data_IF_815706575560
#
_entry.id   IF_815706575560
#
_cell.length_a   1.000
_cell.length_b   1.000
_cell.length_c   1.000
_cell.angle_alpha   90.00
_cell.angle_beta   90.00
_cell.angle_gamma   90.00
#
_symmetry.space_group_name_H-M   'P 1'
#
loop_
_entity.id
_entity.type
_entity.pdbx_description
1 polymer ?
#
# COMPACT_ATOMS: atom_id res chain seq x y z
N UNK A 1 17.91 -7.56 -10.32
CA UNK A 1 18.59 -6.33 -10.09
C UNK A 1 18.02 -5.07 -11.25
N UNK A 2 17.65 -4.03 -10.58
CA UNK A 2 17.27 -3.22 -11.60
C UNK A 2 18.46 -2.19 -12.58
N UNK A 3 18.46 -2.58 -13.59
CA UNK A 3 19.41 -2.00 -14.71
C UNK A 3 20.33 -0.32 -14.24
N UNK A 4 21.32 -0.38 -14.23
CA UNK A 4 22.08 0.93 -14.17
C UNK A 4 21.66 2.27 -14.30
N UNK A 5 20.79 1.92 -15.58
CA UNK A 5 19.70 3.31 -16.28
C UNK A 5 18.82 3.60 -14.74
N UNK A 6 18.26 3.00 -13.86
CA UNK A 6 17.57 3.45 -13.33
C UNK A 6 17.99 3.63 -11.30
N UNK A 7 19.58 3.65 -11.23
CA UNK A 7 19.91 3.57 -10.24
C UNK A 7 19.90 4.54 -9.04
N UNK A 8 20.09 5.78 -10.28
CA UNK A 8 19.64 6.89 -9.17
C UNK A 8 18.25 7.51 -8.94
N UNK A 9 17.41 7.08 -9.70
CA UNK A 9 16.15 7.61 -9.13
C UNK A 9 15.86 6.49 -7.90
N UNK A 10 15.87 4.71 -8.14
CA UNK A 10 15.98 4.20 -7.01
C UNK A 10 16.58 4.29 -5.78
N UNK A 11 17.61 5.13 -5.95
CA UNK A 11 18.66 5.56 -4.55
C UNK A 11 17.57 6.86 -4.12
N UNK A 12 17.53 7.54 -5.14
CA UNK A 12 16.60 9.31 -4.62
C UNK A 12 15.15 8.73 -3.61
N UNK A 13 15.09 7.63 -4.10
CA UNK A 13 13.61 7.55 -3.80
C UNK A 13 12.91 6.24 -2.61
N UNK A 14 13.58 5.42 -2.83
CA UNK A 14 13.87 3.91 -2.04
C UNK A 14 13.49 4.29 -0.64
N UNK A 15 12.77 4.20 0.65
CA UNK A 15 12.73 4.91 1.42
C UNK A 15 12.40 6.12 1.82
N UNK A 16 12.12 6.44 0.77
CA UNK A 16 12.35 8.47 0.84
C UNK A 16 11.02 8.50 1.28
N UNK A 17 9.90 7.98 1.54
CA UNK A 17 8.14 7.72 1.93
C UNK A 17 8.07 7.33 3.27
N UNK A 18 8.91 5.86 3.23
CA UNK A 18 8.50 5.02 4.18
C UNK A 18 9.12 5.55 5.35
N UNK A 19 8.24 4.90 6.70
CA UNK A 19 8.54 5.38 7.72
C UNK A 19 9.24 3.96 8.32
N UNK A 20 10.62 4.56 8.89
CA UNK A 20 11.70 3.47 8.93
C UNK A 20 11.88 2.94 10.23
N UNK A 21 11.07 3.58 11.12
CA UNK A 21 11.02 3.88 12.46
C UNK A 21 9.53 2.81 12.69
N UNK A 22 9.14 2.35 11.98
CA UNK A 22 8.13 1.32 12.14
C UNK A 22 8.30 0.45 12.44
N UNK A 23 8.17 -0.80 13.00
CA UNK A 23 8.79 -1.67 13.11
C UNK A 23 8.76 -3.01 11.67
N UNK A 24 7.55 -3.08 11.20
CA UNK A 24 7.35 -4.16 10.32
C UNK A 24 7.83 -3.37 9.03
N UNK A 25 7.38 -1.94 8.75
CA UNK A 25 8.37 -1.15 7.67
C UNK A 25 10.02 -1.58 7.37
N UNK A 26 10.93 -1.32 8.71
CA UNK A 26 12.12 -1.41 9.08
C UNK A 26 12.32 -3.23 8.73
N UNK A 27 11.44 -4.20 9.50
CA UNK A 27 12.06 -5.13 9.30
C UNK A 27 12.11 -5.82 7.63
N UNK A 28 10.69 -5.31 7.00
CA UNK A 28 11.09 -5.46 5.04
C UNK A 28 12.42 -5.25 5.44
N UNK A 29 12.81 -3.48 5.44
CA UNK A 29 14.27 -2.84 4.80
C UNK A 29 14.49 -3.75 5.34
N UNK A 30 15.12 -4.65 6.37
CA UNK A 30 16.63 -5.11 6.53
C UNK A 30 16.36 -6.72 5.82
N UNK A 31 15.31 -6.91 5.65
CA UNK A 31 15.16 -8.36 4.64
C UNK A 31 14.84 -8.53 3.21
N UNK A 32 15.48 -6.86 2.60
CA UNK A 32 15.08 -6.94 1.61
C UNK A 32 15.60 -7.38 0.14
N UNK A 33 15.14 -8.59 -0.44
CA UNK A 33 15.77 -9.07 -1.22
C UNK A 33 15.28 -9.11 -2.88
N UNK A 34 14.25 -8.73 -2.88
CA UNK A 34 13.34 -8.67 -4.07
C UNK A 34 12.41 -7.67 -4.13
N UNK A 35 11.63 -7.01 -5.10
CA UNK A 35 10.61 -6.33 -5.39
C UNK A 35 10.63 -5.86 -6.67
N UNK A 36 9.58 -4.95 -6.94
CA UNK A 36 9.46 -4.01 -8.07
C UNK A 36 9.38 -2.64 -8.06
N UNK A 37 10.31 -2.46 -9.09
CA UNK A 37 10.36 -0.92 -9.50
C UNK A 37 9.25 -0.08 -10.74
N UNK A 38 8.51 0.27 -10.62
CA UNK A 38 7.60 1.23 -11.46
C UNK A 38 8.16 2.18 -11.77
N UNK A 39 8.61 2.76 -13.04
CA UNK A 39 8.28 4.48 -13.00
C UNK A 39 7.90 4.84 -14.62
N UNK A 40 6.67 5.88 -14.07
CA UNK A 40 5.75 5.96 -14.84
C UNK A 40 6.57 7.78 -15.08
N UNK A 41 7.02 7.68 -16.90
CA UNK A 41 7.75 9.07 -17.37
C UNK A 41 6.81 10.25 -17.42
N UNK A 42 7.08 11.63 -17.30
CA UNK A 42 6.12 12.69 -17.37
C UNK A 42 5.30 12.45 -18.75
N UNK A 43 3.65 13.29 -18.30
CA UNK A 43 3.16 12.88 -19.47
C UNK A 43 2.93 11.54 -19.92
N UNK A 44 3.35 10.78 -19.55
CA UNK A 44 2.35 9.25 -19.93
C UNK A 44 1.40 8.63 -19.06
N UNK A 45 0.72 8.33 -20.27
CA UNK A 45 -0.45 7.67 -19.75
C UNK A 45 -0.55 6.22 -19.83
N UNK A 46 -0.41 5.60 -18.90
CA UNK A 46 -0.60 4.04 -19.24
C UNK A 46 -1.77 2.91 -19.44
N UNK A 47 -1.57 3.14 -20.48
CA UNK A 47 -2.98 2.42 -21.26
C UNK A 47 -3.55 1.37 -20.00
N UNK A 48 -2.74 0.12 -20.13
CA UNK A 48 -3.02 -1.13 -19.67
C UNK A 48 -2.63 -1.11 -18.31
N UNK A 49 -3.34 -1.71 -17.40
CA UNK A 49 -3.17 -1.79 -15.99
C UNK A 49 -1.85 -2.77 -15.94
N UNK A 50 -0.79 -1.87 -15.09
CA UNK A 50 0.49 -3.06 -14.13
C UNK A 50 -0.02 -4.11 -12.88
N UNK A 51 0.05 -5.31 -13.56
CA UNK A 51 0.17 -6.03 -12.75
C UNK A 51 0.95 -6.39 -11.78
N UNK A 52 0.70 -6.67 -10.62
CA UNK A 52 2.15 -7.41 -10.18
C UNK A 52 1.32 -8.21 -9.01
N UNK A 53 2.01 -10.13 -9.23
CA UNK A 53 1.57 -11.46 -8.62
C UNK A 53 2.83 -11.39 -7.90
N UNK A 54 2.30 -11.60 -6.22
CA UNK A 54 3.33 -11.88 -5.29
C UNK A 54 2.51 -13.61 -4.76
N UNK A 55 3.08 -14.83 -4.99
CA UNK A 55 2.80 -16.33 -4.41
C UNK A 55 4.14 -16.34 -3.46
N UNK A 56 3.39 -16.82 -2.24
CA UNK A 56 4.26 -17.18 -1.20
C UNK A 56 3.99 -18.62 -1.48
N UNK A 57 5.09 -19.67 -1.74
CA UNK A 57 4.86 -20.93 -1.55
C UNK A 57 5.55 -21.63 -0.41
N UNK A 58 5.06 -22.01 0.83
CA UNK A 58 5.15 -22.70 1.79
C UNK A 58 5.94 -23.76 1.26
N UNK A 59 6.98 -24.23 2.18
CA UNK A 59 8.12 -25.75 1.96
C UNK A 59 7.66 -26.61 2.55
N UNK A 60 7.10 -27.94 2.34
CA UNK A 60 6.82 -28.89 3.01
C UNK A 60 7.90 -29.03 3.86
N UNK A 61 7.15 -29.32 5.61
CA UNK A 61 8.05 -29.58 6.65
C UNK A 61 8.19 -27.95 7.99
N UNK A 62 8.66 -27.68 8.82
CA UNK A 62 8.70 -27.26 10.01
C UNK A 62 9.09 -25.74 9.74
N UNK A 63 9.42 -25.62 8.55
CA UNK A 63 10.42 -24.28 7.82
C UNK A 63 9.16 -23.27 7.99
N UNK A 64 9.39 -22.28 8.83
CA UNK A 64 8.76 -20.94 9.02
C UNK A 64 8.86 -19.60 7.37
N UNK A 65 8.28 -20.00 6.27
CA UNK A 65 8.60 -19.08 5.17
C UNK A 65 8.08 -17.71 5.43
N UNK A 66 8.88 -16.40 5.39
CA UNK A 66 8.62 -15.23 4.97
C UNK A 66 9.41 -14.76 4.35
N UNK A 67 8.49 -13.75 3.35
CA UNK A 67 8.65 -13.10 2.10
C UNK A 67 8.71 -11.74 2.15
N UNK A 68 9.33 -10.70 2.05
CA UNK A 68 9.41 -9.57 2.41
C UNK A 68 9.52 -8.27 0.91
N UNK A 69 8.55 -8.46 0.08
CA UNK A 69 8.37 -7.74 -1.09
C UNK A 69 8.54 -6.64 -0.78
N UNK A 70 9.16 -5.63 -1.74
CA UNK A 70 9.18 -4.13 -1.67
C UNK A 70 8.50 -3.67 -3.24
N UNK A 71 7.73 -2.79 -3.00
CA UNK A 71 7.50 -1.97 -4.50
C UNK A 71 7.38 -0.45 -4.18
N UNK A 72 7.95 0.26 -5.37
CA UNK A 72 8.65 1.92 -5.49
C UNK A 72 7.79 2.00 -6.60
N UNK A 73 6.93 2.84 -6.56
CA UNK A 73 5.98 3.80 -7.60
C UNK A 73 6.50 4.84 -7.81
N UNK A 74 7.10 5.33 -8.66
CA UNK A 74 7.48 7.19 -8.78
C UNK A 74 6.68 7.28 -10.43
N UNK A 75 5.62 7.94 -10.39
CA UNK A 75 4.58 8.13 -11.01
C UNK A 75 5.09 9.94 -11.43
N UNK A 76 5.53 10.28 -12.92
CA UNK A 76 5.98 11.88 -12.93
C UNK A 76 4.95 12.45 -13.28
N UNK A 77 5.42 13.59 -13.16
CA UNK A 77 4.38 15.20 -13.42
C UNK A 77 3.42 14.65 -14.81
N UNK A 78 2.25 14.72 -14.34
CA UNK A 78 0.88 14.41 -15.37
C UNK A 78 1.14 12.95 -16.08
N UNK A 79 1.27 11.97 -15.71
CA UNK A 79 1.20 10.75 -15.44
C UNK A 79 -0.44 10.18 -15.25
N UNK A 80 -0.29 8.83 -15.40
CA UNK A 80 -1.59 7.95 -15.37
C UNK A 80 -1.20 6.49 -15.18
N UNK A 81 -1.51 5.93 -14.32
CA UNK A 81 -0.62 4.60 -13.56
C UNK A 81 -2.41 3.67 -13.04
N UNK A 82 -2.22 2.69 -13.75
CA UNK A 82 -3.61 1.76 -13.11
C UNK A 82 -2.37 0.48 -12.70
N UNK A 83 -2.88 0.33 -11.71
CA UNK A 83 -1.71 -0.71 -10.70
C UNK A 83 -2.79 -1.67 -9.71
N UNK A 84 -2.57 -2.78 -10.00
CA UNK A 84 -2.87 -3.96 -9.31
C UNK A 84 -1.95 -5.18 -8.56
N UNK A 85 -1.83 -4.97 -7.33
CA UNK A 85 -1.37 -5.89 -6.32
C UNK A 85 -2.33 -6.93 -6.30
N UNK A 86 -2.00 -8.37 -5.95
CA UNK A 86 -2.47 -9.74 -6.01
C UNK A 86 -1.48 -10.74 -5.22
N UNK A 87 -2.33 -10.60 -3.89
CA UNK A 87 -1.18 -11.58 -2.95
C UNK A 87 -1.81 -12.68 -2.45
N UNK A 88 -0.82 -14.43 -2.93
CA UNK A 88 -1.63 -15.64 -2.95
C UNK A 88 -0.48 -16.67 -2.57
N UNK A 89 -0.86 -17.67 -1.88
CA UNK A 89 0.00 -18.67 -1.31
C UNK A 89 -0.05 -19.76 -2.05
N UNK A 90 0.42 -20.92 -2.12
CA UNK A 90 0.12 -22.13 -1.87
C UNK A 90 0.59 -22.74 -0.69
N UNK A 91 0.30 -24.10 -0.52
CA UNK A 91 0.64 -25.17 1.18
C UNK A 91 -0.34 -24.81 1.72
N UNK A 92 -0.31 -25.84 2.76
CA UNK A 92 -0.93 -26.02 4.48
C UNK A 92 -0.33 -25.24 5.38
N UNK A 93 1.15 -24.64 5.41
CA UNK A 93 1.67 -23.93 6.39
C UNK A 93 1.90 -22.81 6.24
N UNK A 94 1.77 -22.24 7.45
CA UNK A 94 1.59 -20.80 8.32
C UNK A 94 2.59 -20.20 7.19
N UNK A 95 2.84 -18.94 6.76
CA UNK A 95 3.88 -18.11 6.27
C UNK A 95 3.52 -16.55 6.76
N UNK A 96 4.59 -15.64 6.40
CA UNK A 96 4.09 -14.19 6.81
C UNK A 96 5.09 -13.61 5.24
N UNK A 97 3.91 -12.88 5.24
CA UNK A 97 3.95 -11.78 3.93
C UNK A 97 4.04 -10.60 4.44
N UNK A 98 5.40 -10.10 4.80
CA UNK A 98 6.04 -8.79 5.21
C UNK A 98 5.80 -7.50 3.93
N UNK A 99 4.67 -6.89 3.21
CA UNK A 99 4.83 -6.28 2.04
C UNK A 99 4.95 -4.77 2.50
N UNK A 100 6.19 -3.78 1.64
CA UNK A 100 6.18 -2.31 1.99
C UNK A 100 6.11 -1.92 0.72
N UNK A 101 5.46 -0.54 -0.03
CA UNK A 101 4.67 -0.18 -0.89
C UNK A 101 5.05 1.18 -0.94
N UNK A 102 5.87 1.37 -1.81
CA UNK A 102 6.27 3.51 -1.65
C UNK A 102 5.45 4.02 -3.07
N UNK A 103 5.06 4.93 -2.82
CA UNK A 103 4.12 5.81 -4.19
C UNK A 103 4.73 7.16 -4.00
N UNK A 104 5.50 7.75 -5.18
CA UNK A 104 5.43 9.04 -5.27
C UNK A 104 5.11 9.37 -6.79
N UNK A 105 3.85 10.59 -6.26
CA UNK A 105 3.44 11.13 -7.27
C UNK A 105 3.93 12.11 -7.32
N UNK A 106 4.01 12.75 -8.57
CA UNK A 106 4.50 14.22 -9.06
C UNK A 106 3.33 15.08 -9.31
N UNK A 107 3.45 16.41 -9.17
CA UNK A 107 2.06 17.16 -9.96
C UNK A 107 1.64 16.48 -10.99
N UNK A 108 0.05 16.22 -10.92
CA UNK A 108 -1.30 16.12 -11.51
C UNK A 108 -1.00 14.72 -12.14
N UNK A 109 -0.24 14.15 -11.16
CA UNK A 109 -0.01 12.44 -11.35
C UNK A 109 -1.62 11.27 -10.81
N UNK A 110 -1.81 11.16 -11.76
CA UNK A 110 -3.35 10.02 -11.55
C UNK A 110 -2.75 8.77 -10.89
N UNK A 111 -2.68 7.83 -10.72
CA UNK A 111 -2.48 6.94 -9.88
C UNK A 111 -3.84 5.95 -9.20
N UNK A 112 -4.82 5.17 -9.50
CA UNK A 112 -5.13 4.42 -9.32
C UNK A 112 -5.16 2.83 -9.07
N UNK A 113 -4.91 2.67 -7.59
CA UNK A 113 -4.18 1.32 -7.23
C UNK A 113 -5.22 0.45 -6.65
N UNK A 114 -5.11 -0.98 -6.55
CA UNK A 114 -5.75 -1.95 -6.49
C UNK A 114 -4.90 -3.07 -6.03
N UNK A 115 -5.30 -3.32 -4.02
CA UNK A 115 -4.53 -4.31 -3.63
C UNK A 115 -5.82 -5.61 -3.44
N UNK A 116 -5.20 -6.91 -3.44
CA UNK A 116 -6.19 -8.03 -3.16
C UNK A 116 -5.52 -9.17 -2.62
N UNK A 117 -5.95 -9.25 -1.57
CA UNK A 117 -5.41 -10.31 -0.62
C UNK A 117 -5.84 -11.66 -0.73
N UNK A 118 -5.36 -12.96 -0.75
CA UNK A 118 -5.86 -14.14 -0.46
C UNK A 118 -4.74 -14.88 -0.70
N UNK A 119 -4.30 -15.06 0.81
CA UNK A 119 -2.91 -15.52 1.40
C UNK A 119 -3.95 -16.75 1.95
N UNK A 120 -3.47 -17.62 2.05
CA UNK A 120 -3.85 -18.79 3.11
C UNK A 120 -5.04 -18.73 4.41
N UNK A 121 -5.21 -19.24 4.70
CA UNK A 121 -6.08 -19.27 6.11
C UNK A 121 -5.23 -18.85 7.53
N UNK A 122 -4.15 -20.26 6.98
CA UNK A 122 -3.07 -20.12 8.16
C UNK A 122 -2.07 -18.85 8.11
N UNK A 123 -1.82 -18.13 6.75
CA UNK A 123 -0.85 -17.35 6.93
C UNK A 123 -1.14 -16.17 6.86
N UNK A 124 -0.35 -15.04 7.74
CA UNK A 124 0.11 -13.71 8.13
C UNK A 124 0.64 -12.99 7.19
N UNK A 125 -0.39 -11.49 6.73
CA UNK A 125 -0.24 -11.14 5.64
C UNK A 125 0.19 -9.30 6.47
N UNK A 126 1.02 -8.68 6.51
CA UNK A 126 1.69 -7.30 7.28
C UNK A 126 1.68 -6.32 6.07
N UNK A 127 0.92 -5.53 5.57
CA UNK A 127 1.43 -4.61 4.48
C UNK A 127 1.20 -3.12 4.99
N UNK A 128 2.66 -2.49 4.03
CA UNK A 128 2.36 -0.92 4.67
C UNK A 128 2.28 -0.34 3.57
N UNK A 129 1.88 0.54 2.93
CA UNK A 129 1.64 1.49 2.11
C UNK A 129 2.10 3.12 2.37
N UNK A 130 3.04 3.59 1.86
CA UNK A 130 3.38 4.71 2.12
C UNK A 130 3.55 5.44 0.94
N UNK A 131 2.65 6.91 0.86
CA UNK A 131 2.55 7.71 -0.23
C UNK A 131 2.88 9.08 0.04
N UNK A 132 3.32 10.10 -0.72
CA UNK A 132 3.55 11.16 -1.00
C UNK A 132 3.48 11.78 -2.12
N UNK A 133 2.46 12.26 -2.22
CA UNK A 133 1.43 13.00 -3.10
C UNK A 133 1.50 14.86 -3.39
N UNK A 134 1.83 14.79 -4.39
CA UNK A 134 2.65 16.32 -5.02
C UNK A 134 1.20 17.28 -5.23
N UNK A 135 1.49 18.54 -5.61
CA UNK A 135 0.52 19.19 -6.37
C UNK A 135 -0.88 18.64 -7.34
N UNK A 136 -1.79 18.97 -6.78
CA UNK A 136 -2.99 18.72 -7.70
C UNK A 136 -2.68 16.77 -7.82
N UNK A 137 -2.26 16.02 -7.66
CA UNK A 137 -1.78 14.41 -7.64
C UNK A 137 -3.38 14.39 -6.92
N UNK A 138 -4.05 13.03 -7.72
CA UNK A 138 -4.67 12.21 -7.41
C UNK A 138 -4.54 10.77 -7.43
N UNK A 139 -5.00 10.11 -6.04
CA UNK A 139 -4.48 9.03 -5.87
C UNK A 139 -5.67 8.26 -5.05
N UNK A 140 -5.55 6.89 -6.26
CA UNK A 140 -7.34 6.15 -5.30
C UNK A 140 -6.71 4.58 -4.71
N UNK A 141 -7.06 4.11 -3.88
CA UNK A 141 -6.52 2.66 -3.67
C UNK A 141 -7.78 1.70 -2.76
N UNK A 142 -7.81 0.83 -3.52
CA UNK A 142 -8.98 -0.20 -3.56
C UNK A 142 -8.51 -1.53 -2.64
N UNK A 143 -8.43 -1.69 -1.70
CA UNK A 143 -7.97 -2.90 -0.45
C UNK A 143 -9.16 -3.85 -0.58
N UNK A 144 -8.77 -4.97 -1.13
CA UNK A 144 -10.05 -5.95 -1.09
C UNK A 144 -9.11 -7.29 -0.40
N UNK A 145 -9.50 -7.72 0.82
CA UNK A 145 -9.10 -8.81 1.88
C UNK A 145 -10.25 -9.92 1.78
N UNK A 146 -10.01 -11.14 0.81
CA UNK A 146 -10.62 -12.15 0.83
C UNK A 146 -10.39 -13.48 1.29
N UNK A 147 -8.82 -13.23 2.14
CA UNK A 147 -8.53 -14.37 2.78
C UNK A 147 -7.00 -14.05 3.54
N UNK A 148 -6.80 -14.62 4.64
CA UNK A 148 -5.50 -14.85 5.50
C UNK A 148 -5.93 -15.02 6.89
N UNK A 149 -5.21 -15.44 7.68
CA UNK A 149 -5.36 -15.75 9.20
C UNK A 149 -5.49 -14.56 9.94
N UNK A 150 -4.45 -13.68 9.63
CA UNK A 150 -4.13 -12.06 9.95
C UNK A 150 -3.87 -11.03 8.96
N UNK A 151 -4.57 -10.07 8.98
CA UNK A 151 -4.68 -9.47 7.54
C UNK A 151 -4.30 -8.19 8.34
N UNK A 152 -2.99 -7.49 8.20
CA UNK A 152 -3.12 -6.02 9.31
C UNK A 152 -2.57 -5.54 7.72
N UNK A 153 -2.85 -3.98 7.42
CA UNK A 153 -3.12 -2.86 6.34
C UNK A 153 -2.78 -1.60 7.29
N UNK A 154 -1.15 -1.08 6.93
CA UNK A 154 -1.26 0.58 7.30
C UNK A 154 -0.89 1.30 5.95
N UNK A 155 -1.79 2.16 6.23
CA UNK A 155 -1.39 3.11 4.93
C UNK A 155 -1.15 4.68 5.51
N UNK A 156 0.05 5.32 5.18
CA UNK A 156 0.26 6.57 5.65
C UNK A 156 0.37 7.02 3.85
N UNK A 157 -0.15 8.65 4.31
CA UNK A 157 -0.50 9.47 3.33
C UNK A 157 0.01 10.75 3.69
N UNK A 158 1.08 10.96 2.76
CA UNK A 158 1.47 12.70 3.11
C UNK A 158 0.99 13.49 1.58
N UNK A 159 -0.33 14.06 2.07
CA UNK A 159 -0.34 15.11 1.02
C UNK A 159 0.41 16.61 1.23
N UNK A 160 1.48 16.41 0.45
CA UNK A 160 2.46 17.33 0.53
C UNK A 160 2.61 18.50 -1.11
N UNK A 161 1.63 18.22 -1.30
CA UNK A 161 1.21 19.48 -2.53
C UNK A 161 -0.01 19.81 -2.14
N UNK A 162 -0.52 21.27 -2.79
CA UNK A 162 -1.75 21.65 -2.47
C UNK A 162 -2.50 21.05 -3.78
N UNK A 163 -4.27 20.90 -2.89
CA UNK A 163 -4.90 20.58 -4.25
C UNK A 163 -5.20 19.19 -4.23
N UNK A 164 -4.40 18.06 -3.87
CA UNK A 164 -4.01 16.79 -3.81
C UNK A 164 -5.51 16.38 -3.34
N UNK A 165 -6.21 14.94 -3.92
CA UNK A 165 -7.00 14.33 -3.76
C UNK A 165 -6.50 12.84 -3.38
N UNK A 166 -7.09 12.34 -2.30
CA UNK A 166 -6.91 11.15 -1.47
C UNK A 166 -8.40 10.17 -1.47
N UNK A 167 -8.11 8.78 -2.55
CA UNK A 167 -9.45 8.13 -1.84
C UNK A 167 -8.75 7.02 -1.04
N UNK A 168 -9.04 6.54 -0.02
CA UNK A 168 -8.52 5.33 0.54
C UNK A 168 -9.95 4.22 1.04
N UNK A 169 -10.13 2.84 -0.18
CA UNK A 169 -11.57 2.14 -0.39
C UNK A 169 -10.92 0.83 0.62
N UNK A 170 -11.79 0.50 1.62
CA UNK A 170 -11.25 -1.25 2.16
C UNK A 170 -12.83 -1.92 2.05
N UNK A 171 -12.82 -3.04 1.38
CA UNK A 171 -13.53 -4.23 1.72
C UNK A 171 -13.15 -5.53 1.99
N UNK A 172 -13.42 -6.09 3.54
CA UNK A 172 -13.02 -7.10 4.08
C UNK A 172 -14.10 -8.27 4.24
N UNK A 173 -13.99 -9.41 3.81
CA UNK A 173 -14.35 -10.49 4.68
C UNK A 173 -13.57 -11.34 5.08
N UNK A 174 -14.30 -11.93 7.15
CA UNK A 174 -13.25 -12.42 7.29
C UNK A 174 -14.81 -13.83 8.04
N UNK A 175 -14.19 -14.42 8.46
CA UNK A 175 -14.77 -15.64 9.23
C UNK A 175 -13.91 -16.59 9.91
N UNK A 176 -14.58 -17.74 10.79
CA UNK A 176 -13.80 -18.61 11.44
C UNK A 176 -13.21 -17.53 13.00
N UNK A 177 -11.71 -17.60 12.96
CA UNK A 177 -10.84 -17.22 14.23
C UNK A 177 -9.66 -15.83 12.94
N UNK A 178 -10.26 -15.24 12.44
CA UNK A 178 -9.61 -14.32 11.33
C UNK A 178 -9.69 -12.85 12.00
N UNK A 179 -8.23 -12.41 11.63
CA UNK A 179 -8.53 -11.16 12.44
C UNK A 179 -8.07 -10.01 10.76
N UNK A 180 -8.79 -9.22 10.71
CA UNK A 180 -8.14 -8.01 9.81
C UNK A 180 -8.12 -6.98 10.41
N UNK A 181 -7.12 -5.86 10.14
CA UNK A 181 -6.90 -5.16 11.21
C UNK A 181 -6.44 -3.73 10.10
N UNK A 182 -6.99 -2.85 10.15
CA UNK A 182 -6.83 -1.57 8.95
C UNK A 182 -6.00 -0.75 9.66
N UNK A 183 -5.35 0.19 9.78
CA UNK A 183 -5.28 1.52 10.01
C UNK A 183 -4.79 2.55 8.77
N UNK A 184 -5.21 3.80 9.09
CA UNK A 184 -5.54 4.69 7.89
C UNK A 184 -4.40 5.67 8.74
N UNK A 185 -3.45 6.90 8.01
CA UNK A 185 -2.64 8.08 8.24
C UNK A 185 -2.74 8.73 7.35
N UNK A 186 -3.65 9.98 7.24
CA UNK A 186 -3.44 11.13 6.45
C UNK A 186 -3.00 12.31 6.57
N UNK A 187 -2.05 12.63 6.84
CA UNK A 187 -1.16 14.16 6.85
C UNK A 187 -1.86 15.37 5.75
N UNK A 188 -2.72 15.98 5.94
CA UNK A 188 -2.79 17.12 5.41
C UNK A 188 -1.84 18.23 5.69
N UNK A 189 -0.46 18.15 4.31
CA UNK A 189 0.42 18.88 5.10
C UNK A 189 0.31 20.02 4.19
N UNK A 190 -0.54 20.73 2.98
CA UNK A 190 -0.93 21.87 2.12
C UNK A 190 -2.57 22.08 1.87
N UNK A 191 -2.94 23.03 1.87
CA UNK A 191 -4.22 23.79 1.48
C UNK A 191 -4.83 22.98 0.35
N UNK A 192 -6.55 23.21 0.65
CA UNK A 192 -7.03 22.81 -0.34
C UNK A 192 -7.06 21.11 -0.82
N UNK A 193 -6.80 19.85 0.19
CA UNK A 193 -6.35 19.27 -0.15
C UNK A 193 -7.62 18.57 0.22
N UNK A 194 -8.08 17.09 -0.25
CA UNK A 194 -9.39 16.19 0.15
C UNK A 194 -8.94 14.81 0.28
N UNK A 195 -9.68 14.65 1.15
CA UNK A 195 -9.69 12.77 1.54
C UNK A 195 -10.99 12.07 1.60
N UNK A 196 -11.03 11.02 1.10
CA UNK A 196 -12.47 10.16 1.47
C UNK A 196 -11.86 8.88 1.95
N UNK A 197 -12.18 8.52 2.92
CA UNK A 197 -12.32 6.76 3.43
C UNK A 197 -13.85 6.05 3.33
N UNK A 198 -13.30 5.04 2.81
CA UNK A 198 -14.73 4.51 3.37
C UNK A 198 -14.28 2.48 3.15
N UNK A 199 -14.31 2.54 4.78
CA UNK A 199 -14.39 1.02 4.48
C UNK A 199 -15.18 -0.45 5.38
N UNK A 200 -15.42 -1.33 4.63
CA UNK A 200 -16.73 -1.99 4.90
C UNK A 200 -16.03 -3.54 5.13
N UNK A 201 -16.54 -4.17 6.50
CA UNK A 201 -16.40 -5.47 6.70
C UNK A 201 -17.39 -6.37 6.93
N UNK A 202 -17.35 -7.34 6.28
CA UNK A 202 -18.37 -8.57 6.64
C UNK A 202 -17.77 -9.61 7.56
N UNK A 203 -17.93 -9.74 8.81
CA UNK A 203 -17.89 -10.84 9.23
C UNK A 203 -18.71 -11.88 9.71
N UNK A 204 -18.15 -13.38 10.22
CA UNK A 204 -19.12 -14.36 10.41
C UNK A 204 -18.58 -14.78 11.26
N UNK A 205 -18.74 -15.92 12.45
CA UNK A 205 -17.80 -16.77 13.88
C UNK A 205 -17.51 -15.84 14.03
N UNK A 206 -16.28 -16.36 14.68
CA UNK A 206 -15.26 -16.03 15.89
C UNK A 206 -14.59 -14.52 15.01
N UNK A 207 -14.75 -14.54 13.59
CA UNK A 207 -13.78 -13.02 12.83
C UNK A 207 -14.21 -11.83 13.52
N UNK A 208 -12.52 -11.13 13.84
CA UNK A 208 -12.08 -9.72 14.22
C UNK A 208 -11.99 -9.29 13.21
N UNK A 209 -12.27 -7.80 13.08
CA UNK A 209 -12.04 -7.23 12.42
C UNK A 209 -11.82 -5.24 13.02
N UNK A 210 -10.66 -4.89 12.95
CA UNK A 210 -9.99 -3.23 13.46
C UNK A 210 -10.49 -2.18 12.15
N UNK A 211 -10.70 -0.71 12.39
CA UNK A 211 -10.47 -0.06 11.47
C UNK A 211 -9.87 1.20 12.50
N UNK A 212 -8.73 1.47 12.20
CA UNK A 212 -8.53 3.07 12.88
C UNK A 212 -7.86 3.78 11.86
N UNK A 213 -8.75 4.82 11.81
CA UNK A 213 -8.47 6.25 10.90
C UNK A 213 -8.19 7.14 11.70
N UNK A 214 -6.79 7.52 10.96
CA UNK A 214 -6.48 8.94 11.83
C UNK A 214 -5.55 9.95 10.55
N UNK A 215 -6.28 11.53 11.13
CA UNK A 215 -6.09 12.36 10.43
C UNK A 215 -5.55 13.36 11.13
N UNK A 216 -4.08 14.08 10.43
CA UNK A 216 -3.63 15.15 10.38
C UNK A 216 -3.73 16.30 9.57
N UNK A 217 -3.93 17.31 10.05
CA UNK A 217 -3.95 18.73 9.80
C UNK A 217 -3.09 19.66 10.15
N UNK A 218 -2.07 20.07 9.10
CA UNK A 218 -1.12 20.69 9.65
C UNK A 218 -1.75 22.57 9.70
N UNK A 219 -1.55 23.50 10.30
CA UNK A 219 -1.97 24.42 10.59
C UNK A 219 -2.70 25.30 9.16
N UNK A 220 -1.70 25.41 8.53
CA UNK A 220 -1.70 26.00 7.09
C UNK A 220 -2.40 25.24 6.09
N UNK A 221 -3.13 24.11 6.54
CA UNK A 221 -3.91 23.29 5.85
C UNK A 221 -5.23 23.10 6.14
N UNK A 222 -5.63 24.20 7.00
CA UNK A 222 -7.44 23.83 7.47
C UNK A 222 -8.11 24.35 6.36
N UNK A 223 -8.03 24.28 5.96
CA UNK A 223 -8.94 24.62 4.12
C UNK A 223 -9.44 23.42 3.54
N UNK A 224 -8.59 22.16 4.23
CA UNK A 224 -8.76 20.96 3.42
C UNK A 224 -10.05 20.14 3.61
N UNK A 225 -10.75 19.26 2.78
CA UNK A 225 -11.98 18.54 3.06
C UNK A 225 -11.67 17.27 3.46
N UNK A 226 -12.30 16.81 4.36
CA UNK A 226 -12.13 15.52 5.31
C UNK A 226 -13.31 14.81 5.26
N UNK A 227 -14.30 13.49 4.05
CA UNK A 227 -14.73 12.27 4.33
C UNK A 227 -14.59 11.23 4.59
N UNK A 228 -15.09 10.51 5.69
CA UNK A 228 -14.88 9.31 6.45
C UNK A 228 -16.17 8.50 6.60
#
# INVERSE_FOLDING_TARGET
MASSTHAEVIEAHLGSAADLDAGFTAFNTALLTDGAFIRVPKNVVVAAAVRLLFITTSADGDVATMTHPRVLVVAGENSQLRLVESYAGTGSTGYLTNTVVEVISEANAVVDHYKVVRESSTANHIGSMHLRLGRAANFSSHTITLDGGIVRNDVHALLDGEGVTCTLNGLYIANGKRLVDNHTTIHHAQPHCQSYELYKGILDDEAHAVFNGKIIVAIDAQLSLIHI
#
